data_IF_971231439272
#
_entry.id   IF_971231439272
#
_cell.length_a   1.000
_cell.length_b   1.000
_cell.length_c   1.000
_cell.angle_alpha   90.00
_cell.angle_beta   90.00
_cell.angle_gamma   90.00
#
_symmetry.space_group_name_H-M   'P 1'
#
loop_
_entity.id
_entity.type
_entity.pdbx_description
1 polymer ?
#
# COMPACT_ATOMS: atom_id res chain seq x y z
N UNK A 1 0.30 17.66 4.30
CA UNK A 1 0.26 16.63 5.21
C UNK A 1 1.24 15.24 4.76
N UNK A 2 1.69 14.65 5.91
CA UNK A 2 3.37 14.01 5.73
C UNK A 2 2.17 13.10 5.77
N UNK A 3 3.24 11.98 4.85
CA UNK A 3 2.54 10.42 4.54
C UNK A 3 3.51 9.50 5.80
N UNK A 4 2.52 8.91 6.58
CA UNK A 4 2.65 7.82 7.67
C UNK A 4 3.54 6.70 6.95
N UNK A 5 5.05 6.95 6.54
CA UNK A 5 5.44 5.78 5.71
C UNK A 5 5.59 4.21 6.23
N UNK A 6 5.03 4.06 7.93
CA UNK A 6 4.78 2.62 8.10
C UNK A 6 3.75 2.26 7.83
N UNK A 7 2.88 2.61 7.53
CA UNK A 7 1.58 2.39 6.86
C UNK A 7 1.57 1.40 5.84
N UNK A 8 2.13 2.40 4.89
CA UNK A 8 2.65 1.76 3.78
C UNK A 8 3.91 0.05 3.55
N UNK A 9 4.95 0.58 4.52
CA UNK A 9 5.57 -1.09 5.06
C UNK A 9 4.83 -2.00 5.55
N UNK A 10 3.44 -1.81 6.35
CA UNK A 10 2.50 -2.81 6.65
C UNK A 10 1.47 -3.46 5.28
N UNK A 11 1.48 -2.03 4.59
CA UNK A 11 0.54 -2.82 3.63
C UNK A 11 1.11 -3.74 2.17
N UNK A 12 2.60 -3.17 2.26
CA UNK A 12 3.57 -4.13 1.34
C UNK A 12 3.78 -5.44 1.71
N UNK A 13 3.77 -5.94 3.46
CA UNK A 13 4.24 -6.99 4.01
C UNK A 13 2.75 -7.75 3.71
N UNK A 14 1.77 -7.33 4.03
CA UNK A 14 0.67 -7.65 3.90
C UNK A 14 0.47 -7.83 1.99
N UNK A 15 0.56 -7.39 1.59
CA UNK A 15 0.69 -7.81 -0.15
C UNK A 15 1.92 -8.73 -0.54
N UNK A 16 2.41 -8.74 -0.10
CA UNK A 16 4.10 -9.60 -0.06
C UNK A 16 3.80 -10.77 0.32
N UNK A 17 2.70 -11.31 1.08
CA UNK A 17 2.08 -12.38 1.92
C UNK A 17 1.45 -12.87 0.72
N UNK A 18 0.74 -12.30 -0.16
CA UNK A 18 0.02 -13.02 -1.72
C UNK A 18 0.55 -12.89 -2.43
N UNK A 19 1.87 -12.04 -3.19
CA UNK A 19 2.45 -11.97 -3.89
C UNK A 19 3.77 -11.76 -3.62
N UNK A 20 4.91 -12.56 -3.81
CA UNK A 20 6.09 -11.95 -3.58
C UNK A 20 7.12 -11.18 -4.09
N UNK A 21 6.48 -11.48 -5.51
CA UNK A 21 6.88 -10.18 -6.79
C UNK A 21 7.03 -8.67 -6.41
N UNK A 22 6.46 -8.09 -5.38
CA UNK A 22 5.75 -6.88 -4.97
C UNK A 22 7.20 -6.08 -5.03
N UNK A 23 8.20 -6.50 -4.89
CA UNK A 23 9.41 -5.74 -4.32
C UNK A 23 9.67 -5.14 -3.05
N UNK A 24 10.86 -4.53 -2.66
CA UNK A 24 10.80 -3.71 -1.76
C UNK A 24 10.47 -1.77 -1.69
N UNK A 25 9.67 -1.52 -1.21
CA UNK A 25 9.86 0.26 -0.96
C UNK A 25 11.00 1.20 -0.92
N UNK A 26 10.72 1.78 -2.18
CA UNK A 26 11.83 2.82 -2.76
C UNK A 26 11.67 4.11 -1.88
N UNK A 27 10.00 4.73 -2.36
CA UNK A 27 9.91 5.81 -2.26
C UNK A 27 8.12 5.68 -2.49
N UNK A 28 7.72 6.88 -1.43
CA UNK A 28 6.33 6.83 -1.91
C UNK A 28 5.64 8.95 -2.21
N UNK A 29 4.86 9.23 -3.12
CA UNK A 29 4.04 10.24 -3.47
C UNK A 29 2.78 10.33 -3.53
N UNK A 30 2.36 11.32 -2.49
CA UNK A 30 0.77 11.35 -2.76
C UNK A 30 0.58 11.94 -4.35
N UNK A 31 -0.77 11.32 -4.79
CA UNK A 31 -1.41 11.51 -5.94
C UNK A 31 -2.50 12.03 -5.81
N UNK A 32 -3.36 12.27 -7.06
CA UNK A 32 -5.03 13.00 -7.40
C UNK A 32 -5.63 12.00 -5.84
N UNK A 33 -5.65 10.93 -6.23
CA UNK A 33 -6.17 9.29 -5.82
C UNK A 33 -6.23 8.71 -5.04
N UNK A 34 -4.93 8.88 -4.25
CA UNK A 34 -4.17 8.36 -3.55
C UNK A 34 -2.80 8.40 -3.14
N UNK A 35 -1.91 7.37 -2.85
CA UNK A 35 -0.35 7.31 -2.85
C UNK A 35 0.13 6.26 -4.07
N UNK A 36 0.92 6.78 -4.87
CA UNK A 36 1.69 6.02 -5.64
C UNK A 36 3.49 5.94 -4.95
N UNK A 37 3.39 4.22 -4.67
CA UNK A 37 4.33 3.69 -3.96
C UNK A 37 5.21 3.34 -4.99
N UNK A 38 6.51 3.57 -5.12
CA UNK A 38 7.79 3.06 -6.22
C UNK A 38 8.69 2.06 -4.99
N UNK A 39 8.26 0.64 -5.51
CA UNK A 39 9.12 -0.35 -5.43
C UNK A 39 10.10 -0.55 -6.52
N UNK A 40 10.88 -1.72 -5.58
CA UNK A 40 12.17 -2.17 -6.29
C UNK A 40 11.16 -2.99 -7.81
N UNK A 41 9.93 -3.56 -7.67
CA UNK A 41 9.68 -4.44 -8.49
C UNK A 41 8.84 -3.26 -9.84
N UNK A 42 7.62 -2.88 -9.01
CA UNK A 42 6.70 -2.11 -10.11
C UNK A 42 6.43 -1.42 -9.32
N UNK A 43 5.98 -0.13 -9.19
CA UNK A 43 4.70 0.64 -8.66
C UNK A 43 3.73 0.21 -8.29
N UNK A 44 3.28 0.96 -7.27
CA UNK A 44 1.57 0.24 -6.41
C UNK A 44 1.08 1.55 -6.55
N UNK A 45 -0.40 1.53 -6.62
CA UNK A 45 -1.01 3.21 -6.47
C UNK A 45 -2.03 2.50 -5.25
N UNK A 46 -1.67 3.16 -3.78
CA UNK A 46 -2.59 2.86 -3.18
C UNK A 46 -3.89 3.79 -2.87
N UNK A 47 -4.88 3.15 -3.14
CA UNK A 47 -6.14 4.05 -3.38
C UNK A 47 -6.01 4.92 -1.88
N UNK A 48 -6.70 6.14 -1.10
CA UNK A 48 -6.60 6.97 -0.25
C UNK A 48 -7.38 6.18 0.83
N UNK A 49 -8.42 5.72 0.80
CA UNK A 49 -9.57 5.04 1.24
C UNK A 49 -8.70 3.76 1.90
N UNK A 50 -8.06 2.93 1.59
CA UNK A 50 -6.87 1.96 1.79
C UNK A 50 -6.26 2.38 2.53
N UNK A 51 -5.51 3.33 2.27
CA UNK A 51 -4.22 4.01 3.16
C UNK A 51 -4.95 4.73 4.70
N UNK A 52 -5.96 5.10 4.66
CA UNK A 52 -6.85 5.36 5.35
C UNK A 52 -7.13 4.62 6.65
N UNK A 53 -7.91 3.37 5.98
CA UNK A 53 -8.54 2.37 6.23
C UNK A 53 -7.31 1.27 7.11
N UNK A 54 -6.08 1.29 6.07
CA UNK A 54 -4.92 0.91 7.02
C UNK A 54 -4.46 1.66 8.20
N UNK A 55 -4.35 2.19 8.66
CA UNK A 55 -4.03 3.81 9.44
C UNK A 55 -5.04 3.40 10.60
N UNK A 56 -6.18 3.54 10.54
CA UNK A 56 -7.11 3.37 11.54
C UNK A 56 -7.33 1.70 12.41
N UNK A 57 -8.02 1.23 11.38
CA UNK A 57 -8.40 -0.61 11.27
C UNK A 57 -7.90 -1.31 10.61
N UNK A 58 -6.73 -2.24 10.18
CA UNK A 58 -6.12 -2.63 9.44
C UNK A 58 -6.70 -4.42 8.81
N UNK A 59 -7.60 -4.68 9.94
CA UNK A 59 -8.41 -5.89 9.87
C UNK A 59 -9.60 -5.59 9.18
N UNK A 60 -9.60 -4.60 8.89
CA UNK A 60 -11.01 -3.92 8.16
C UNK A 60 -10.91 -4.08 6.94
N UNK A 61 -9.82 -4.12 5.99
CA UNK A 61 -9.16 -4.47 5.00
C UNK A 61 -8.93 -6.00 4.12
N UNK A 62 -9.87 -6.57 3.31
CA UNK A 62 -10.48 -7.95 3.17
C UNK A 62 -9.14 -8.14 2.13
N UNK A 63 -8.21 -9.78 1.86
CA UNK A 63 -7.59 -10.26 1.27
C UNK A 63 -8.17 -9.17 -0.38
N UNK A 64 -9.32 -9.85 -0.50
CA UNK A 64 -10.23 -8.77 -2.20
C UNK A 64 -9.50 -7.90 -2.35
N UNK A 65 -9.39 -6.99 -1.37
CA UNK A 65 -9.28 -5.03 -1.51
C UNK A 65 -7.69 -5.63 -1.70
N UNK A 66 -7.02 -6.09 -1.24
CA UNK A 66 -5.36 -6.58 -1.60
C UNK A 66 -4.89 -6.56 -2.70
N UNK A 67 -5.53 -7.59 -3.17
CA UNK A 67 -5.11 -8.61 -4.26
C UNK A 67 -5.70 -7.19 -5.61
N UNK A 68 -6.45 -6.66 -5.29
CA UNK A 68 -7.35 -5.47 -6.19
C UNK A 68 -6.06 -4.79 -6.62
N UNK A 69 -4.76 -4.41 -5.81
CA UNK A 69 -3.90 -3.79 -5.84
C UNK A 69 -2.38 -3.95 -6.52
N UNK A 70 -2.85 -5.86 -6.84
CA UNK A 70 -1.71 -6.10 -7.41
C UNK A 70 -1.89 -6.10 -9.16
#
# INVERSE_FOLDING_TARGET
MQIATYVIYELLIRMKELNPDIGDFVSCKRIEKGILVRTTSAPIEIPENIYQQQFEDPSAISTIELLSLL
#
